data_IF_388967405862
#
_entry.id   IF_388967405862
#
_cell.length_a   1.000
_cell.length_b   1.000
_cell.length_c   1.000
_cell.angle_alpha   90.00
_cell.angle_beta   90.00
_cell.angle_gamma   90.00
#
_symmetry.space_group_name_H-M   'P 1'
#
loop_
_entity.id
_entity.type
_entity.pdbx_description
1 polymer ?
#
# COMPACT_ATOMS: atom_id res chain seq x y z
N UNK A 1 -23.09 -4.85 -5.84
CA UNK A 1 -21.95 -5.57 -5.60
C UNK A 1 -20.87 -5.48 -5.95
N UNK A 2 -19.46 -4.62 -5.32
CA UNK A 2 -18.69 -4.31 -6.50
C UNK A 2 -17.61 -5.18 -6.74
N UNK A 3 -17.58 -5.04 -8.31
CA UNK A 3 -16.41 -6.16 -9.02
C UNK A 3 -15.36 -5.07 -9.72
N UNK A 4 -14.16 -5.47 -9.59
CA UNK A 4 -12.88 -4.60 -10.51
C UNK A 4 -12.70 -5.81 -11.00
N UNK A 5 -12.61 -5.31 -12.49
CA UNK A 5 -11.73 -5.89 -13.67
C UNK A 5 -10.41 -5.52 -14.17
N UNK A 6 -9.94 -6.59 -14.70
CA UNK A 6 -8.90 -6.34 -15.34
C UNK A 6 -7.09 -5.20 -14.66
N UNK A 7 -7.59 -6.09 -13.45
CA UNK A 7 -6.59 -4.58 -12.43
C UNK A 7 -5.17 -5.46 -12.39
N UNK A 8 -4.14 -4.66 -12.66
CA UNK A 8 -3.19 -5.03 -12.90
C UNK A 8 -2.14 -5.27 -11.41
N UNK A 9 -1.96 -6.03 -11.18
CA UNK A 9 -1.18 -6.57 -9.68
C UNK A 9 0.39 -7.19 -9.91
N UNK A 10 1.24 -6.36 -9.64
CA UNK A 10 2.49 -6.92 -9.63
C UNK A 10 3.08 -8.22 -9.47
N UNK A 11 3.82 -8.66 -10.41
CA UNK A 11 4.11 -10.28 -9.96
C UNK A 11 4.64 -10.50 -8.52
N UNK A 12 5.48 -9.44 -7.87
CA UNK A 12 5.97 -9.70 -6.47
C UNK A 12 5.17 -9.65 -5.69
N UNK A 13 3.78 -8.63 -6.14
CA UNK A 13 2.60 -9.14 -4.92
C UNK A 13 1.24 -9.59 -4.77
N UNK A 14 1.34 -10.81 -5.69
CA UNK A 14 0.26 -11.28 -6.40
C UNK A 14 -0.30 -12.17 -5.02
N UNK A 15 0.82 -13.34 -3.98
CA UNK A 15 0.17 -13.80 -2.77
C UNK A 15 0.06 -12.44 -1.62
N UNK A 16 0.74 -11.37 -1.22
CA UNK A 16 -0.08 -10.12 -0.49
C UNK A 16 -1.53 -10.09 -1.21
N UNK A 17 -1.84 -9.74 -1.96
CA UNK A 17 -2.93 -9.81 -3.12
C UNK A 17 -4.00 -10.46 -2.41
N UNK A 18 -3.43 -11.78 -2.72
CA UNK A 18 -4.42 -12.99 -2.25
C UNK A 18 -4.86 -12.75 -0.70
N UNK A 19 -3.67 -12.76 0.07
CA UNK A 19 -4.16 -12.53 1.32
C UNK A 19 -4.68 -11.75 1.82
N UNK A 20 -4.72 -10.37 1.63
CA UNK A 20 -5.76 -9.37 1.44
C UNK A 20 -7.28 -9.40 1.16
N UNK A 21 -7.27 -10.03 0.10
CA UNK A 21 -8.76 -10.35 -1.01
C UNK A 21 -9.17 -11.08 0.55
N UNK A 22 -8.44 -12.36 0.67
CA UNK A 22 -9.54 -13.15 1.44
C UNK A 22 -9.59 -13.08 2.53
N UNK A 23 -8.92 -12.05 3.38
CA UNK A 23 -8.75 -11.83 4.55
C UNK A 23 -9.89 -10.45 4.49
N UNK A 24 -10.56 -10.05 3.20
CA UNK A 24 -12.00 -9.10 3.17
C UNK A 24 -12.99 -9.26 2.70
N UNK A 25 -12.99 -10.99 2.45
CA UNK A 25 -14.14 -11.73 2.36
C UNK A 25 -14.19 -11.33 0.99
N UNK A 26 -13.34 -11.08 0.09
CA UNK A 26 -13.42 -11.48 -1.21
C UNK A 26 -13.20 -12.11 -2.47
N UNK A 27 -13.24 -12.47 -3.10
CA UNK A 27 -12.84 -13.67 -4.30
C UNK A 27 -12.30 -13.21 -5.64
N UNK A 28 -12.05 -14.33 -6.14
CA UNK A 28 -11.46 -14.33 -7.90
C UNK A 28 -13.20 -14.41 -8.21
N UNK A 29 -13.20 -13.59 -10.05
CA UNK A 29 -14.09 -13.81 -10.46
C UNK A 29 -13.62 -14.92 -11.79
N UNK A 30 -12.41 -14.95 -11.83
CA UNK A 30 -11.89 -15.91 -12.66
C UNK A 30 -10.35 -16.51 -12.20
N UNK A 31 -9.70 -16.85 -13.33
CA UNK A 31 -8.20 -17.30 -12.79
C UNK A 31 -7.34 -15.96 -13.49
N UNK A 32 -6.33 -15.71 -12.85
CA UNK A 32 -5.41 -14.06 -13.20
C UNK A 32 -4.88 -15.03 -14.29
N UNK A 33 -4.92 -13.77 -15.36
CA UNK A 33 -4.00 -13.67 -16.74
C UNK A 33 -2.53 -13.69 -16.44
N UNK A 34 -1.56 -13.90 -16.66
CA UNK A 34 0.04 -13.85 -16.45
C UNK A 34 0.16 -13.13 -17.25
N UNK A 35 0.84 -12.12 -17.15
CA UNK A 35 1.53 -11.18 -18.01
C UNK A 35 2.95 -11.17 -17.73
N UNK A 36 3.89 -10.74 -18.42
CA UNK A 36 5.64 -10.43 -18.09
C UNK A 36 5.70 -10.21 -16.43
N UNK A 37 5.07 -8.82 -16.20
CA UNK A 37 5.59 -8.18 -14.85
C UNK A 37 4.71 -8.27 -14.05
N UNK A 38 3.70 -8.51 -14.27
CA UNK A 38 2.17 -8.50 -13.56
C UNK A 38 1.24 -9.80 -13.81
N UNK A 39 0.27 -9.64 -12.96
CA UNK A 39 -1.25 -10.42 -13.49
C UNK A 39 -2.34 -9.52 -13.31
N UNK A 40 -3.30 -9.74 -14.40
CA UNK A 40 -4.40 -9.34 -14.89
C UNK A 40 -5.59 -10.30 -13.67
N UNK A 41 -6.23 -9.46 -13.04
CA UNK A 41 -7.13 -9.93 -12.13
C UNK A 41 -8.36 -9.54 -12.30
N UNK A 42 -9.30 -10.69 -12.05
CA UNK A 42 -11.03 -10.01 -12.18
C UNK A 42 -11.07 -10.51 -10.55
N UNK A 43 -11.53 -9.40 -9.60
CA UNK A 43 -12.18 -9.99 -8.46
C UNK A 43 -13.13 -9.40 -7.67
N UNK A 44 -13.77 -9.68 -6.82
CA UNK A 44 -14.73 -9.05 -5.79
C UNK A 44 -13.95 -9.13 -4.35
N UNK A 45 -14.05 -7.71 -4.01
CA UNK A 45 -13.07 -7.33 -2.65
C UNK A 45 -13.80 -7.58 -1.38
N UNK A 46 -15.25 -7.87 -1.74
CA UNK A 46 -15.91 -8.09 -0.68
C UNK A 46 -16.45 -6.79 0.39
N UNK A 47 -15.52 -6.68 1.80
CA UNK A 47 -15.12 -5.22 1.83
C UNK A 47 -14.26 -4.34 1.23
N UNK A 48 -14.89 -3.90 0.07
CA UNK A 48 -14.11 -2.87 -0.77
C UNK A 48 -13.29 -1.84 0.05
N UNK A 49 -13.94 -1.01 1.54
CA UNK A 49 -13.31 0.30 2.13
C UNK A 49 -12.13 -0.39 2.95
N UNK A 50 -12.33 -1.83 3.55
CA UNK A 50 -11.24 -2.24 3.89
C UNK A 50 -10.04 -2.78 3.06
N UNK A 51 -10.33 -3.61 2.25
CA UNK A 51 -9.43 -4.15 0.65
C UNK A 51 -8.46 -2.80 0.84
N UNK A 52 -9.10 -1.60 -0.12
CA UNK A 52 -8.97 -0.70 -0.37
C UNK A 52 -7.81 0.03 0.61
N UNK A 53 -8.23 -0.05 1.49
CA UNK A 53 -7.44 0.59 2.97
C UNK A 53 -6.11 0.07 2.96
N UNK A 54 -6.32 -1.56 3.12
CA UNK A 54 -5.04 -2.66 3.32
C UNK A 54 -4.00 -2.56 1.77
N UNK A 55 -4.71 -2.63 0.88
CA UNK A 55 -3.89 -2.83 -0.60
C UNK A 55 -3.41 -1.46 -0.64
N UNK A 56 -3.86 -0.32 -0.43
CA UNK A 56 -3.01 0.87 -0.63
C UNK A 56 -1.76 1.00 0.56
N UNK A 57 -1.97 0.56 1.47
CA UNK A 57 -0.39 0.40 2.32
C UNK A 57 0.35 -0.44 1.93
N UNK A 58 -0.03 -1.49 1.15
CA UNK A 58 1.56 -2.57 0.49
C UNK A 58 1.86 -1.89 -0.74
N UNK A 59 1.04 -1.29 -1.82
CA UNK A 59 1.76 -0.24 -2.38
C UNK A 59 2.11 1.22 -2.84
N UNK A 60 1.96 1.90 -1.71
CA UNK A 60 2.11 2.97 -1.26
C UNK A 60 3.97 2.99 -1.22
N UNK A 61 4.91 3.65 -1.46
CA UNK A 61 6.23 3.77 -1.16
C UNK A 61 6.70 4.04 -0.03
N UNK A 62 7.58 3.18 0.49
CA UNK A 62 7.91 3.84 1.58
C UNK A 62 8.86 4.80 1.79
N UNK A 63 8.13 6.02 2.19
CA UNK A 63 8.87 7.01 2.07
C UNK A 63 9.76 7.42 3.82
N UNK A 64 11.38 7.15 3.95
CA UNK A 64 11.53 6.95 5.43
C UNK A 64 11.48 8.97 5.33
N UNK A 65 10.72 9.54 6.22
CA UNK A 65 10.57 10.51 7.16
C UNK A 65 11.31 10.57 7.93
N UNK A 66 12.54 10.88 7.72
CA UNK A 66 13.89 11.50 9.04
C UNK A 66 13.62 12.25 9.79
N UNK A 67 13.14 11.79 10.71
CA UNK A 67 12.30 13.02 11.69
C UNK A 67 13.60 13.19 12.47
N UNK A 68 14.71 13.24 12.60
CA UNK A 68 15.92 13.45 13.23
C UNK A 68 16.43 14.91 12.74
N UNK A 69 16.11 15.47 11.52
CA UNK A 69 16.87 16.36 10.61
C UNK A 69 16.12 17.59 11.11
N UNK A 70 14.73 18.04 11.70
CA UNK A 70 13.96 18.96 11.85
C UNK A 70 14.12 19.75 13.55
N UNK A 71 13.95 18.34 14.29
CA UNK A 71 14.27 18.62 15.90
C UNK A 71 15.77 19.01 16.12
N UNK A 72 16.65 18.54 15.51
CA UNK A 72 18.11 19.04 15.49
C UNK A 72 18.63 20.32 15.48
N UNK A 73 18.11 20.79 14.28
CA UNK A 73 17.71 22.07 13.83
C UNK A 73 17.44 22.97 14.69
N UNK A 74 16.09 22.50 15.21
CA UNK A 74 15.40 23.21 15.90
C UNK A 74 15.89 23.60 17.41
N UNK A 75 16.36 22.46 18.05
CA UNK A 75 16.94 22.91 19.26
C UNK A 75 18.66 23.50 19.29
N UNK A 76 19.02 23.22 17.64
CA UNK A 76 20.02 23.94 17.73
C UNK A 76 20.24 25.69 17.79
N UNK A 77 18.82 26.08 17.16
CA UNK A 77 18.54 27.62 17.11
C UNK A 77 18.71 27.87 17.99
N UNK A 78 17.11 27.33 18.92
CA UNK A 78 17.21 27.52 20.12
C UNK A 78 18.32 28.04 21.30
N UNK A 79 19.18 26.87 21.24
CA UNK A 79 20.50 26.61 22.14
C UNK A 79 21.23 27.93 21.84
N UNK A 80 21.59 28.73 20.29
CA UNK A 80 22.35 29.67 19.90
C UNK A 80 21.86 30.62 20.35
N UNK A 81 20.64 30.91 20.87
CA UNK A 81 19.91 31.94 20.55
C UNK A 81 19.71 32.50 22.30
N UNK A 82 19.76 31.05 22.98
CA UNK A 82 20.37 31.74 24.84
C UNK A 82 21.61 31.59 25.28
N UNK A 83 22.35 31.66 24.00
CA UNK A 83 24.21 31.89 24.65
C UNK A 83 24.89 33.53 24.81
N UNK A 84 23.94 34.22 24.51
CA UNK A 84 23.85 35.82 24.86
C UNK A 84 23.83 36.26 26.00
#
# INVERSE_FOLDING_TARGET
MITIRNMPIPRRKINQFHEILCACGGYYLGNPIEWPDEYRVDFNPGDYRRFHKKWSLVTKDIIEIRKDTKFRKFFNRICGILRI
#
